data_IF_884929657180
#
_entry.id   IF_884929657180
#
_cell.length_a   1.000
_cell.length_b   1.000
_cell.length_c   1.000
_cell.angle_alpha   90.00
_cell.angle_beta   90.00
_cell.angle_gamma   90.00
#
_symmetry.space_group_name_H-M   'P 1'
#
loop_
_entity.id
_entity.type
_entity.pdbx_description
1 polymer ?
#
# COMPACT_ATOMS: atom_id res chain seq x y z
N UNK A 1 -15.52 -8.19 -19.38
CA UNK A 1 -15.33 -7.33 -18.43
C UNK A 1 -14.64 -7.92 -17.03
N UNK A 2 -13.96 -7.28 -16.63
CA UNK A 2 -13.23 -8.06 -14.87
C UNK A 2 -13.95 -6.53 -14.30
N UNK A 3 -13.99 -7.18 -12.86
CA UNK A 3 -14.56 -6.19 -11.86
C UNK A 3 -14.41 -4.78 -11.46
N UNK A 4 -14.99 -3.97 -11.24
CA UNK A 4 -14.72 -3.00 -11.86
C UNK A 4 -14.14 -2.36 -10.17
N UNK A 5 -12.96 -1.78 -10.27
CA UNK A 5 -12.40 -1.31 -8.81
C UNK A 5 -11.71 -0.39 -8.32
N UNK A 6 -12.35 0.43 -7.53
CA UNK A 6 -11.03 2.22 -6.91
C UNK A 6 -10.80 2.43 -5.85
N UNK A 7 -10.09 2.91 -5.88
CA UNK A 7 -8.89 3.36 -4.30
C UNK A 7 -9.83 3.57 -3.31
N UNK A 8 -10.00 3.44 -2.25
CA UNK A 8 -10.30 3.92 -1.02
C UNK A 8 -9.02 4.60 -0.64
N UNK A 9 -9.96 6.05 -0.13
CA UNK A 9 -9.13 7.60 0.21
C UNK A 9 -8.85 7.07 1.71
N UNK A 10 -8.94 6.04 2.44
CA UNK A 10 -8.65 5.86 3.93
C UNK A 10 -7.35 4.91 3.78
N UNK A 11 -7.65 4.14 2.96
CA UNK A 11 -6.43 3.03 3.24
C UNK A 11 -5.77 2.92 2.35
N UNK A 12 -5.71 3.88 0.94
CA UNK A 12 -5.19 3.47 -0.38
C UNK A 12 -5.74 2.44 -1.17
N UNK A 13 -6.03 1.42 -0.33
CA UNK A 13 -6.01 -0.21 -1.10
C UNK A 13 -7.76 -0.20 -2.82
N UNK A 14 -7.56 -1.19 -3.20
CA UNK A 14 -7.89 -1.12 -4.59
C UNK A 14 -9.18 -2.04 -4.04
N UNK A 15 -10.46 -1.88 -4.33
CA UNK A 15 -12.09 -1.92 -3.52
C UNK A 15 -12.78 -2.30 -4.58
N UNK A 16 -13.49 -3.16 -4.88
CA UNK A 16 -14.94 -3.20 -5.93
C UNK A 16 -15.83 -2.45 -5.72
N UNK A 17 -15.60 -1.89 -6.41
CA UNK A 17 -17.23 -0.39 -6.38
C UNK A 17 -18.23 -1.15 -6.06
N UNK A 18 -18.47 -2.32 -6.24
CA UNK A 18 -20.26 -2.54 -5.33
C UNK A 18 -19.58 -3.07 -3.68
N UNK A 19 -18.59 -3.30 -3.27
CA UNK A 19 -18.03 -2.82 -1.54
C UNK A 19 -17.33 -1.66 -1.08
N UNK A 20 -17.49 -1.13 -2.04
CA UNK A 20 -16.45 0.49 -1.32
C UNK A 20 -17.44 1.24 -0.58
N UNK A 21 -18.36 1.21 -0.59
CA UNK A 21 -19.54 2.44 0.64
C UNK A 21 -19.40 1.25 1.98
N UNK A 22 -19.30 -0.40 1.79
CA UNK A 22 -18.98 -1.45 3.36
C UNK A 22 -17.55 -0.81 3.37
N UNK A 23 -16.72 -0.76 2.94
CA UNK A 23 -15.51 -0.89 2.88
C UNK A 23 -15.09 0.48 3.62
N UNK A 24 -15.52 1.76 3.04
CA UNK A 24 -15.41 2.78 3.40
C UNK A 24 -16.09 3.16 4.84
N UNK A 25 -17.09 2.77 5.57
CA UNK A 25 -17.64 2.94 7.00
C UNK A 25 -16.84 1.71 7.58
N UNK A 26 -16.30 0.76 7.06
CA UNK A 26 -15.61 -0.05 8.18
C UNK A 26 -14.20 0.77 8.53
N UNK A 27 -13.97 0.83 7.60
CA UNK A 27 -12.25 1.39 7.24
C UNK A 27 -12.41 3.04 8.04
N UNK A 28 -13.78 3.85 8.07
CA UNK A 28 -13.37 5.00 8.82
C UNK A 28 -13.36 4.70 10.45
N UNK A 29 -14.67 3.41 10.49
CA UNK A 29 -13.93 3.01 11.76
C UNK A 29 -13.02 2.24 12.62
N UNK A 30 -12.04 2.12 11.76
CA UNK A 30 -11.04 1.46 12.29
C UNK A 30 -9.99 2.29 12.33
N UNK A 31 -10.03 3.67 11.60
CA UNK A 31 -9.28 4.55 11.68
C UNK A 31 -9.89 5.10 12.95
N UNK A 32 -10.73 5.59 13.36
CA UNK A 32 -11.05 6.23 14.89
C UNK A 32 -10.60 5.50 15.85
N UNK A 33 -11.19 4.30 15.71
CA UNK A 33 -10.47 3.08 16.56
C UNK A 33 -9.33 3.26 17.05
N UNK A 34 -7.92 2.98 16.01
CA UNK A 34 -6.51 3.21 16.09
C UNK A 34 -6.42 4.61 15.83
N UNK A 35 -6.73 5.66 15.69
CA UNK A 35 -6.81 7.22 16.72
C UNK A 35 -7.23 7.43 18.49
N UNK A 36 -8.07 6.44 18.74
CA UNK A 36 -8.38 6.43 20.00
C UNK A 36 -7.41 6.04 21.07
N UNK A 37 -6.99 4.85 20.28
CA UNK A 37 -5.20 4.44 20.91
C UNK A 37 -4.31 5.34 20.52
N UNK A 38 -4.02 6.32 19.93
CA UNK A 38 -3.84 7.17 20.37
C UNK A 38 -3.08 8.47 20.93
N UNK A 39 -2.59 8.94 21.46
CA UNK A 39 -2.49 9.75 22.44
C UNK A 39 -3.06 11.67 21.93
N UNK A 40 -3.56 11.74 22.79
CA UNK A 40 -4.45 13.00 22.15
C UNK A 40 -4.25 14.09 21.57
N UNK A 41 -2.49 13.99 21.70
CA UNK A 41 -1.66 14.82 20.73
C UNK A 41 -1.04 14.61 19.67
N UNK A 42 -1.54 13.11 19.23
CA UNK A 42 -0.88 12.33 17.84
C UNK A 42 -2.39 11.92 17.32
N UNK A 43 -3.60 12.26 17.89
CA UNK A 43 -5.10 11.84 17.11
C UNK A 43 -4.83 13.09 16.05
N UNK A 44 -5.51 11.54 14.80
CA UNK A 44 -5.50 12.81 13.39
C UNK A 44 -7.14 12.68 12.62
N UNK A 45 -7.45 13.65 12.18
CA UNK A 45 -9.26 13.55 12.17
C UNK A 45 -9.20 12.43 10.78
N UNK A 46 -10.62 11.73 10.52
CA UNK A 46 -10.75 11.16 9.37
C UNK A 46 -10.11 11.71 8.16
N UNK A 47 -9.60 11.14 7.47
CA UNK A 47 -9.53 12.10 5.37
C UNK A 47 -10.67 12.18 4.98
N UNK A 48 -10.60 13.39 4.51
CA UNK A 48 -11.77 13.98 4.08
C UNK A 48 -12.28 13.26 2.63
N UNK A 49 -13.28 12.68 1.89
CA UNK A 49 -13.72 12.09 0.92
C UNK A 49 -12.93 13.13 -0.43
N UNK A 50 -12.76 12.46 -1.62
CA UNK A 50 -12.02 14.13 -2.39
C UNK A 50 -14.03 13.97 -3.33
N UNK A 51 -13.96 15.28 -2.86
CA UNK A 51 -15.04 15.75 -4.11
C UNK A 51 -14.78 15.97 -5.15
N UNK A 52 -15.51 14.54 -5.96
CA UNK A 52 -15.47 14.70 -7.44
C UNK A 52 -16.98 14.73 -7.88
N UNK A 53 -17.40 15.32 -8.98
CA UNK A 53 -18.49 15.66 -9.49
C UNK A 53 -19.04 14.61 -10.07
N UNK A 54 -20.02 14.53 -10.38
CA UNK A 54 -20.76 12.98 -10.65
C UNK A 54 -20.54 12.31 -11.81
N UNK A 55 -20.11 13.09 -12.82
CA UNK A 55 -19.51 13.06 -13.77
C UNK A 55 -17.92 12.45 -14.34
N UNK A 56 -17.12 12.53 -13.12
CA UNK A 56 -16.01 11.96 -12.89
C UNK A 56 -15.99 10.26 -12.83
N UNK A 57 -14.74 9.76 -14.10
CA UNK A 57 -14.59 8.64 -14.22
C UNK A 57 -14.34 7.96 -13.02
N UNK A 58 -14.09 7.06 -13.29
CA UNK A 58 -13.76 5.58 -12.15
C UNK A 58 -12.00 6.17 -11.85
N UNK A 59 -11.26 6.43 -12.91
CA UNK A 59 -9.66 5.80 -12.81
C UNK A 59 -9.57 7.68 -12.21
N UNK A 60 -10.25 8.98 -12.80
CA UNK A 60 -10.28 10.08 -11.86
C UNK A 60 -10.57 9.82 -10.29
N UNK A 61 -11.62 8.79 -9.91
CA UNK A 61 -11.99 8.58 -8.43
C UNK A 61 -10.82 7.85 -7.96
N UNK A 62 -10.19 7.05 -8.50
CA UNK A 62 -9.18 6.27 -7.99
C UNK A 62 -7.85 6.86 -7.65
N UNK A 63 -7.58 8.00 -8.49
CA UNK A 63 -6.29 8.63 -8.79
C UNK A 63 -6.71 9.70 -7.78
N UNK A 64 -7.74 10.35 -7.67
CA UNK A 64 -7.94 11.36 -6.44
C UNK A 64 -8.15 10.99 -4.82
N UNK A 65 -8.29 9.59 -4.80
CA UNK A 65 -8.76 8.91 -3.68
C UNK A 65 -6.90 8.38 -3.29
N UNK A 66 -6.35 7.99 -4.18
CA UNK A 66 -4.98 7.67 -3.85
C UNK A 66 -4.01 9.39 -3.55
N UNK A 67 -4.11 9.88 -4.26
CA UNK A 67 -3.76 11.47 -3.78
C UNK A 67 -4.29 11.94 -2.37
N UNK A 68 -5.45 11.85 -2.33
CA UNK A 68 -5.48 12.40 -0.71
C UNK A 68 -5.06 11.02 0.59
N UNK A 69 -5.04 10.00 0.02
CA UNK A 69 -4.39 8.82 0.97
C UNK A 69 -2.95 9.39 1.05
N UNK A 70 -1.67 9.63 0.28
CA UNK A 70 -1.08 9.99 -0.20
C UNK A 70 -0.81 11.44 0.65
N UNK A 71 -1.55 12.09 1.08
CA UNK A 71 -1.16 13.60 1.35
C UNK A 71 -2.01 13.60 2.83
N UNK A 72 -2.93 13.74 3.02
CA UNK A 72 -3.64 13.51 4.25
C UNK A 72 -3.73 12.46 5.51
N UNK A 73 -3.18 10.95 4.66
CA UNK A 73 -2.93 9.64 5.50
C UNK A 73 -1.62 9.52 5.32
N UNK A 74 -0.71 9.98 4.82
CA UNK A 74 0.37 9.13 5.44
C UNK A 74 1.20 10.55 5.52
N UNK A 75 2.31 10.00 6.41
CA UNK A 75 3.03 10.75 7.11
C UNK A 75 3.97 10.90 6.29
N UNK A 76 4.96 11.67 6.02
CA UNK A 76 6.29 12.61 5.50
C UNK A 76 7.65 12.67 6.24
N UNK A 77 8.55 11.66 5.63
CA UNK A 77 10.01 11.96 6.52
C UNK A 77 10.59 13.38 6.19
N UNK A 78 10.55 14.70 7.15
CA UNK A 78 11.19 15.71 6.70
C UNK A 78 12.60 15.85 6.05
N UNK A 79 13.38 14.68 6.33
CA UNK A 79 14.37 14.36 5.98
C UNK A 79 14.96 13.33 4.73
N UNK A 80 14.40 12.59 4.37
CA UNK A 80 14.26 11.40 3.59
C UNK A 80 13.13 11.82 2.08
N UNK A 81 11.88 12.87 2.77
CA UNK A 81 10.57 12.43 1.90
C UNK A 81 10.19 10.98 1.66
N UNK A 82 10.66 9.95 2.70
CA UNK A 82 9.75 8.62 2.63
C UNK A 82 8.35 8.93 3.29
N UNK A 83 7.10 8.16 2.87
CA UNK A 83 5.91 8.47 3.38
C UNK A 83 5.87 6.66 4.28
N UNK A 84 5.22 7.39 5.18
CA UNK A 84 4.83 6.05 6.10
C UNK A 84 3.65 6.41 6.25
N UNK A 85 2.55 4.74 7.09
CA UNK A 85 1.58 4.66 7.17
C UNK A 85 1.46 5.35 9.00
N UNK A 86 2.05 5.41 9.15
CA UNK A 86 1.88 5.81 11.03
C UNK A 86 2.97 6.55 11.73
N UNK A 87 3.01 7.55 12.50
CA UNK A 87 3.97 8.38 13.06
C UNK A 87 4.43 7.73 14.15
N UNK A 88 4.40 6.73 14.47
CA UNK A 88 4.96 5.45 15.25
C UNK A 88 5.89 4.93 14.12
N UNK A 89 6.04 4.21 13.14
CA UNK A 89 6.62 3.77 11.73
C UNK A 89 7.73 4.68 11.53
N UNK A 90 6.83 6.34 11.32
CA UNK A 90 8.62 7.47 10.91
C UNK A 90 9.10 7.89 12.08
N UNK A 91 8.59 7.62 13.83
CA UNK A 91 9.71 7.80 14.56
C UNK A 91 10.82 6.84 14.76
N UNK A 92 10.43 5.44 14.34
CA UNK A 92 11.28 4.40 14.05
C UNK A 92 12.05 4.90 13.12
N UNK A 93 11.88 5.13 12.01
CA UNK A 93 12.26 5.77 10.69
C UNK A 93 13.67 6.62 11.13
N UNK A 94 12.90 7.79 11.60
CA UNK A 94 13.73 8.96 12.68
C UNK A 94 15.40 8.86 12.55
N UNK A 95 14.95 8.05 13.62
CA UNK A 95 16.11 7.18 14.51
C UNK A 95 17.35 6.90 13.36
N UNK A 96 17.15 5.75 12.44
CA UNK A 96 18.15 5.85 11.45
C UNK A 96 17.96 6.13 10.33
N UNK A 97 17.36 7.50 9.77
CA UNK A 97 17.34 7.88 8.44
C UNK A 97 18.13 8.52 7.78
N UNK A 98 18.18 8.05 6.78
CA UNK A 98 18.80 7.59 5.45
C UNK A 98 19.63 9.41 5.23
N UNK A 99 18.56 10.13 5.22
CA UNK A 99 18.80 11.78 5.07
C UNK A 99 20.00 12.25 6.28
N UNK A 100 20.23 11.91 7.43
CA UNK A 100 21.75 11.89 8.32
C UNK A 100 22.57 11.64 8.16
N UNK A 101 22.75 10.64 7.07
CA UNK A 101 23.93 9.61 6.49
C UNK A 101 23.76 9.98 4.75
N UNK A 102 24.26 10.98 4.09
CA UNK A 102 24.37 11.09 2.54
C UNK A 102 24.10 9.64 1.84
N UNK A 103 22.90 8.96 1.72
CA UNK A 103 22.72 7.70 0.76
C UNK A 103 21.43 8.17 0.82
N UNK A 104 20.80 8.45 -0.28
CA UNK A 104 19.89 7.62 -1.55
C UNK A 104 20.34 6.93 -2.29
N UNK A 105 19.57 5.54 -2.50
CA UNK A 105 19.13 5.71 -3.43
C UNK A 105 17.41 5.56 -3.51
N UNK A 106 16.40 6.79 -3.64
CA UNK A 106 15.43 6.81 -4.36
C UNK A 106 15.25 5.19 -5.13
N UNK A 107 14.82 4.03 -4.64
CA UNK A 107 13.93 2.76 -6.00
C UNK A 107 12.40 3.30 -5.58
N UNK A 108 11.86 3.92 -6.79
CA UNK A 108 11.02 3.99 -7.24
C UNK A 108 10.64 2.48 -7.42
N UNK A 109 9.57 2.16 -6.76
CA UNK A 109 9.00 0.42 -7.70
C UNK A 109 7.69 0.55 -8.42
N UNK A 110 8.25 1.12 -9.29
CA UNK A 110 7.21 0.45 -10.61
C UNK A 110 7.51 -0.91 -11.17
N UNK A 111 6.45 -1.56 -11.24
CA UNK A 111 6.54 -2.72 -11.89
C UNK A 111 6.67 -2.72 -13.40
N UNK A 112 8.90 -2.51 -13.63
CA UNK A 112 9.77 -2.10 -14.86
C UNK A 112 8.95 -3.91 -15.12
N UNK A 113 9.26 -4.75 -16.11
CA UNK A 113 9.62 -5.30 -17.08
C UNK A 113 10.67 -6.37 -16.50
N UNK A 114 10.88 -7.50 -16.36
CA UNK A 114 12.10 -8.37 -16.69
C UNK A 114 12.89 -8.10 -17.58
N UNK A 115 13.94 -7.07 -17.90
CA UNK A 115 15.35 -6.83 -18.62
C UNK A 115 15.80 -8.55 -18.20
N UNK A 116 15.95 -8.92 -20.19
CA UNK A 116 16.75 -9.92 -20.07
C UNK A 116 18.46 -10.05 -19.63
N UNK A 117 18.62 -11.15 -19.09
CA UNK A 117 19.65 -11.63 -18.74
C UNK A 117 20.21 -12.75 -18.59
N UNK A 118 21.19 -12.28 -20.62
CA UNK A 118 21.70 -13.70 -21.48
C UNK A 118 22.84 -14.09 -20.15
N UNK A 119 22.58 -15.73 -20.08
CA UNK A 119 23.50 -16.38 -18.86
C UNK A 119 23.65 -17.64 -20.21
N UNK A 120 24.26 -17.82 -20.79
CA UNK A 120 24.78 -18.89 -21.60
C UNK A 120 25.55 -19.93 -20.11
N UNK A 121 25.54 -21.35 -20.16
CA UNK A 121 26.45 -22.25 -19.67
C UNK A 121 25.44 -23.41 -19.07
N UNK A 122 25.67 -24.24 -19.34
CA UNK A 122 25.89 -25.62 -19.07
C UNK A 122 24.58 -26.52 -18.96
N UNK A 123 24.15 -27.80 -19.79
CA UNK A 123 23.76 -28.55 -19.43
C UNK A 123 24.60 -29.97 -18.83
N UNK A 124 24.18 -30.30 -18.10
CA UNK A 124 24.16 -31.62 -17.11
C UNK A 124 23.50 -32.34 -16.49
N UNK A 125 23.32 -33.52 -16.79
CA UNK A 125 22.00 -33.98 -15.92
C UNK A 125 22.07 -34.85 -14.76
N UNK A 126 21.14 -35.08 -13.99
CA UNK A 126 20.95 -35.72 -13.05
C UNK A 126 19.72 -36.46 -12.41
N UNK A 127 19.54 -37.56 -12.61
CA UNK A 127 18.03 -38.61 -12.42
C UNK A 127 17.55 -38.44 -11.01
N UNK A 128 16.33 -38.65 -10.36
CA UNK A 128 15.52 -38.89 -9.31
C UNK A 128 14.41 -38.60 -9.07
N UNK A 129 14.09 -39.59 -8.93
CA UNK A 129 12.48 -39.92 -8.55
C UNK A 129 11.92 -40.30 -7.07
N UNK A 130 10.78 -39.83 -6.51
CA UNK A 130 10.44 -40.10 -5.71
C UNK A 130 9.50 -38.96 -5.11
N UNK A 131 8.00 -39.19 -5.38
CA UNK A 131 6.52 -39.58 -4.57
C UNK A 131 6.62 -39.25 -3.20
N UNK A 132 5.14 -38.64 -2.63
CA UNK A 132 4.70 -38.26 -1.37
C UNK A 132 4.02 -37.31 -1.44
N UNK A 133 2.52 -37.20 -1.29
CA UNK A 133 1.37 -37.60 -0.35
C UNK A 133 1.64 -36.36 0.76
N UNK A 134 0.63 -35.66 0.97
CA UNK A 134 0.24 -34.77 2.33
C UNK A 134 -0.48 -33.72 2.24
N UNK A 135 -1.47 -33.43 3.15
CA UNK A 135 -3.02 -32.95 2.69
C UNK A 135 -3.21 -31.15 2.21
N UNK A 136 -3.85 -30.80 1.41
CA UNK A 136 -4.67 -29.55 1.49
C UNK A 136 -5.37 -29.13 2.65
N UNK A 137 -5.06 -28.05 3.25
CA UNK A 137 -6.09 -27.68 4.19
C UNK A 137 -6.17 -26.33 3.60
N UNK A 138 -7.94 -26.37 4.22
CA UNK A 138 -8.81 -25.51 3.52
C UNK A 138 -8.92 -24.30 4.98
N UNK A 139 -8.96 -23.28 4.32
CA UNK A 139 -8.98 -21.96 5.21
C UNK A 139 -10.22 -21.25 5.23
N UNK A 140 -11.42 -21.00 5.97
CA UNK A 140 -12.34 -20.74 5.82
C UNK A 140 -12.41 -18.98 4.94
#
# INVERSE_FOLDING_TARGET
LGPVSVCCHICGKQCLLSSLEQHEKACAKNWQDAEAQKPPSQRRPVPRKPDLGEDATLEERSAAAQAVYGQDVMVHCPGCARSFKDEATLARHMKGCPASTNSSPSKDRSPGLPGVHSRSDGYTGGRGQSKIAGPVSVCC
#
